data_IF_003111514277
#
_entry.id   IF_003111514277
#
_cell.length_a   1.000
_cell.length_b   1.000
_cell.length_c   1.000
_cell.angle_alpha   90.00
_cell.angle_beta   90.00
_cell.angle_gamma   90.00
#
_symmetry.space_group_name_H-M   'P 1'
#
loop_
_entity.id
_entity.type
_entity.pdbx_description
1 polymer ?
#
# COMPACT_ATOMS: atom_id res chain seq x y z
N UNK A 1 -21.46 -15.93 0.29
CA UNK A 1 -22.36 -16.97 -0.76
C UNK A 1 -22.38 -18.18 -0.64
N UNK A 2 -22.35 -19.03 -1.23
CA UNK A 2 -22.59 -20.58 -0.99
C UNK A 2 -21.19 -21.00 -1.84
N UNK A 3 -20.41 -21.69 -0.72
CA UNK A 3 -19.09 -22.21 -1.17
C UNK A 3 -18.09 -21.30 -1.18
N UNK A 4 -18.35 -20.34 0.07
CA UNK A 4 -17.35 -19.35 -0.01
C UNK A 4 -16.18 -19.63 1.56
N UNK A 5 -15.37 -19.72 0.79
CA UNK A 5 -14.09 -20.46 1.87
C UNK A 5 -13.89 -18.88 3.13
N UNK A 6 -13.82 -19.25 4.21
CA UNK A 6 -13.31 -18.37 5.30
C UNK A 6 -14.04 -17.35 5.22
N UNK A 7 -15.97 -17.44 4.87
CA UNK A 7 -16.47 -16.39 5.13
C UNK A 7 -16.76 -15.41 4.31
N UNK A 8 -15.82 -15.59 2.83
CA UNK A 8 -15.19 -14.86 1.93
C UNK A 8 -14.44 -13.21 2.00
N UNK A 9 -13.70 -14.02 3.56
CA UNK A 9 -12.99 -12.51 3.96
C UNK A 9 -11.57 -12.14 3.48
N UNK A 10 -10.78 -13.40 2.42
CA UNK A 10 -10.22 -12.69 1.50
C UNK A 10 -10.23 -12.04 0.54
N UNK A 11 -11.41 -12.37 -0.20
CA UNK A 11 -11.87 -11.66 -1.31
C UNK A 11 -12.24 -9.96 -0.74
N UNK A 12 -13.18 -9.79 0.30
CA UNK A 12 -13.30 -8.42 0.62
C UNK A 12 -12.37 -7.77 1.47
N UNK A 13 -11.18 -8.10 1.87
CA UNK A 13 -9.90 -7.61 1.72
C UNK A 13 -9.28 -7.59 0.87
N UNK A 14 -9.02 -8.55 0.13
CA UNK A 14 -8.28 -8.12 -1.10
C UNK A 14 -9.21 -6.74 -2.49
N UNK A 15 -10.32 -6.48 -1.92
CA UNK A 15 -10.89 -5.19 -2.76
C UNK A 15 -10.78 -4.12 -2.09
N UNK A 16 -10.62 -4.44 -0.47
CA UNK A 16 -10.25 -3.62 0.22
C UNK A 16 -8.60 -2.78 0.63
N UNK A 17 -7.54 -3.75 -0.01
CA UNK A 17 -6.09 -3.57 -0.28
C UNK A 17 -6.22 -2.48 -1.19
N UNK A 18 -6.83 -2.73 -2.02
CA UNK A 18 -6.06 -1.65 -3.01
C UNK A 18 -6.19 0.22 -3.09
N UNK A 19 -7.00 0.22 -1.98
CA UNK A 19 -7.14 1.50 -1.22
C UNK A 19 -5.73 1.79 -0.38
N UNK A 20 -5.07 0.88 -0.03
CA UNK A 20 -3.66 0.81 1.01
C UNK A 20 -2.60 1.27 0.37
N UNK A 21 -2.67 1.81 -1.11
CA UNK A 21 -1.55 1.74 -1.92
C UNK A 21 -0.94 2.60 -2.01
N UNK A 22 -2.42 4.07 -1.50
CA UNK A 22 -2.42 5.27 -1.93
C UNK A 22 -3.02 5.80 -0.84
N UNK A 23 -3.94 5.42 -0.27
CA UNK A 23 -4.40 5.97 1.36
C UNK A 23 -3.54 5.95 2.43
N UNK A 24 -3.87 7.45 3.11
CA UNK A 24 -3.07 7.81 4.46
C UNK A 24 -1.28 8.18 3.70
N UNK A 25 -1.43 8.47 2.18
CA UNK A 25 -0.25 8.52 1.52
C UNK A 25 0.59 7.31 0.43
N UNK A 26 0.87 7.80 -0.70
CA UNK A 26 0.71 6.73 -1.58
C UNK A 26 2.38 6.39 -1.30
N UNK A 27 2.68 5.08 -2.14
CA UNK A 27 3.72 4.39 -1.71
C UNK A 27 4.64 5.02 -2.22
N UNK A 28 4.73 5.96 -3.68
CA UNK A 28 5.61 6.22 -4.02
C UNK A 28 6.15 7.44 -3.08
N UNK A 29 5.94 8.26 -2.60
CA UNK A 29 6.11 9.02 -1.34
C UNK A 29 6.44 8.48 -0.69
N UNK A 30 5.82 7.71 0.08
CA UNK A 30 6.54 6.43 1.25
C UNK A 30 8.01 6.19 1.24
N UNK A 31 8.11 5.53 -0.25
CA UNK A 31 9.22 5.04 -0.77
C UNK A 31 10.66 6.43 -0.58
N UNK A 32 9.80 7.39 -1.12
CA UNK A 32 10.48 8.84 -1.75
C UNK A 32 11.24 8.83 0.17
N UNK A 33 10.43 9.03 1.51
CA UNK A 33 10.34 9.50 2.35
C UNK A 33 11.35 8.70 3.40
N UNK A 34 11.26 7.08 2.92
CA UNK A 34 12.55 6.38 3.31
C UNK A 34 13.95 6.39 2.79
N UNK A 35 13.83 6.99 1.37
CA UNK A 35 14.95 6.85 1.04
C UNK A 35 16.10 8.44 0.97
N UNK A 36 15.20 9.22 1.43
CA UNK A 36 15.95 10.80 2.05
C UNK A 36 16.20 10.68 3.28
N UNK A 37 15.32 10.32 4.50
CA UNK A 37 15.17 9.83 5.64
C UNK A 37 16.17 9.27 6.27
N UNK A 38 15.43 8.01 6.08
CA UNK A 38 15.93 6.72 6.38
C UNK A 38 17.33 6.51 5.84
N UNK A 39 17.38 6.49 4.44
CA UNK A 39 18.99 5.56 3.99
C UNK A 39 20.04 7.65 3.66
N UNK A 40 18.93 8.53 3.73
CA UNK A 40 19.90 9.66 3.13
C UNK A 40 20.20 9.86 2.00
N UNK A 41 19.60 9.14 1.20
CA UNK A 41 19.98 9.81 -0.08
C UNK A 41 19.44 10.99 -0.80
N UNK A 42 20.20 11.36 -1.53
CA UNK A 42 19.84 12.63 -2.13
C UNK A 42 18.65 12.74 -3.06
N UNK A 43 17.70 13.82 -2.40
CA UNK A 43 16.08 14.03 -3.02
C UNK A 43 16.43 13.43 -4.94
N UNK A 44 15.34 12.52 -5.40
CA UNK A 44 15.29 12.23 -6.72
C UNK A 44 14.30 13.42 -7.57
N UNK A 45 15.16 13.79 -8.56
CA UNK A 45 14.72 15.28 -9.16
C UNK A 45 12.81 14.93 -9.92
N UNK A 46 12.04 16.06 -9.42
CA UNK A 46 10.43 15.79 -9.68
C UNK A 46 10.35 16.50 -11.26
#
# INVERSE_FOLDING_TARGET
SPGALVQGEIEKSCRQALVNTFGGGVNEVQREIIATTGLKMPRARR
#
